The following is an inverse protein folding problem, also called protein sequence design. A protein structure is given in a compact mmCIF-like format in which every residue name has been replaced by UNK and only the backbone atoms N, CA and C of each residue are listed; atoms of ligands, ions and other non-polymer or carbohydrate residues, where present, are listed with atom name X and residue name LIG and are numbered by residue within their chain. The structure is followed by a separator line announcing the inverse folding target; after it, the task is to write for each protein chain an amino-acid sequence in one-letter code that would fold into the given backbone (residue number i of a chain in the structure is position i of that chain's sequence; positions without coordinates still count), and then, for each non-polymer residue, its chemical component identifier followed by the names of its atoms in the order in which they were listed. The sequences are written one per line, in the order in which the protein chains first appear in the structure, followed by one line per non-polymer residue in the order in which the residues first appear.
data_IF_138387733955
#
_entry.id   IF_138387733955
#
_cell.length_a   1.000
_cell.length_b   1.000
_cell.length_c   1.000
_cell.angle_alpha   90.00
_cell.angle_beta   90.00
_cell.angle_gamma   90.00
#
_symmetry.space_group_name_H-M   'P 1'
#
loop_
_entity.id
_entity.type
_entity.pdbx_description
1 polymer ?
#
# COMPACT_ATOMS: atom_id res chain seq x y z
N UNK A 1 0.63 2.13 -12.92
CA UNK A 1 -0.10 2.52 -12.05
C UNK A 1 -1.57 1.27 -11.53
N UNK A 2 -2.56 1.75 -13.00
CA UNK A 2 -3.69 0.94 -12.52
C UNK A 2 -3.78 -0.07 -12.04
N UNK A 3 -3.15 -1.04 -12.79
CA UNK A 3 -2.89 -2.18 -12.84
C UNK A 3 -2.60 -3.06 -11.59
N UNK A 4 -1.60 -2.52 -10.71
CA UNK A 4 -0.69 -2.65 -9.19
C UNK A 4 -2.19 -2.44 -8.49
N UNK A 5 -2.54 -0.82 -8.80
CA UNK A 5 -3.45 -0.66 -7.58
C UNK A 5 -5.08 -1.43 -7.63
N UNK A 6 -5.40 -1.75 -8.55
CA UNK A 6 -6.46 -2.41 -8.94
C UNK A 6 -6.21 -4.01 -8.32
N UNK A 7 -5.03 -4.74 -8.08
CA UNK A 7 -5.01 -5.92 -7.84
C UNK A 7 -4.61 -5.81 -6.54
N UNK A 8 -3.90 -4.67 -5.49
CA UNK A 8 -3.57 -4.45 -4.31
C UNK A 8 -5.20 -4.39 -3.59
N UNK A 9 -6.32 -3.86 -3.89
CA UNK A 9 -7.44 -3.62 -3.77
C UNK A 9 -8.15 -4.73 -3.65
N UNK A 10 -8.09 -5.80 -4.47
CA UNK A 10 -8.83 -6.61 -4.78
C UNK A 10 -8.42 -7.63 -3.64
N UNK A 11 -7.12 -8.07 -3.49
CA UNK A 11 -6.09 -8.71 -2.23
C UNK A 11 -6.58 -8.30 -1.26
N UNK A 12 -6.53 -7.16 -0.56
CA UNK A 12 -6.51 -6.94 0.56
C UNK A 12 -7.85 -6.13 1.04
N UNK A 13 -9.10 -6.56 0.19
CA UNK A 13 -10.35 -6.18 0.57
C UNK A 13 -10.54 -4.71 0.96
N UNK A 14 -9.65 -3.76 0.14
CA UNK A 14 -9.76 -2.65 0.53
C UNK A 14 -10.99 -1.53 0.03
N UNK A 15 -11.66 -0.80 0.69
CA UNK A 15 -12.54 0.41 0.00
C UNK A 15 -12.11 1.11 -0.98
N UNK A 16 -11.25 2.04 -1.01
CA UNK A 16 -10.31 2.55 -1.57
C UNK A 16 -8.87 2.69 -1.41
N UNK A 17 -7.96 3.60 -2.49
CA UNK A 17 -6.78 3.30 -1.79
C UNK A 17 -6.47 5.26 -2.13
N UNK A 18 -5.34 5.44 -1.31
CA UNK A 18 -4.80 6.92 -1.54
C UNK A 18 -2.87 6.54 -2.54
N UNK A 19 -3.03 7.58 -3.16
CA UNK A 19 -1.48 7.14 -3.68
C UNK A 19 -0.78 8.69 -3.47
N UNK A 20 0.45 8.42 -3.42
CA UNK A 20 1.53 9.39 -2.21
C UNK A 20 2.83 8.85 -3.69
N UNK A 21 3.35 10.31 -3.52
CA UNK A 21 4.94 10.40 -4.05
C UNK A 21 5.71 11.86 -3.41
N UNK A 22 6.74 11.71 -2.65
CA UNK A 22 7.17 12.52 -1.89
C UNK A 22 8.31 12.72 -2.44
N UNK A 23 8.90 14.56 -2.63
CA UNK A 23 10.10 14.76 -3.17
C UNK A 23 10.75 15.48 -2.64
N UNK A 24 11.62 15.31 -2.41
CA UNK A 24 12.76 16.15 -1.18
C UNK A 24 12.41 15.75 0.49
N UNK A 25 13.66 16.09 1.17
CA UNK A 25 13.26 15.59 2.42
C UNK A 25 12.13 16.12 3.56
N UNK A 26 12.04 17.72 2.83
CA UNK A 26 11.24 18.02 3.20
C UNK A 26 9.59 17.79 3.56
N UNK A 27 9.70 16.76 2.25
CA UNK A 27 8.46 16.54 1.70
C UNK A 27 7.68 14.71 2.56
N UNK A 28 9.10 14.74 3.32
CA UNK A 28 9.19 13.33 3.99
C UNK A 28 10.03 12.06 2.68
N UNK A 29 10.34 12.40 2.23
CA UNK A 29 11.05 11.55 1.70
C UNK A 29 12.12 11.03 2.18
N UNK A 30 12.73 10.07 2.96
CA UNK A 30 13.63 9.51 3.67
C UNK A 30 14.49 8.39 3.04
N UNK A 31 13.68 7.79 1.83
CA UNK A 31 14.69 6.53 0.68
C UNK A 31 15.06 7.92 -0.01
N UNK A 32 15.77 8.40 -0.66
CA UNK A 32 16.43 8.75 -2.03
C UNK A 32 16.38 8.73 -3.36
N UNK A 33 15.63 7.78 -3.64
CA UNK A 33 15.32 6.96 -4.44
C UNK A 33 13.55 6.87 -4.94
N UNK A 34 13.28 7.27 -6.35
CA UNK A 34 11.52 7.80 -6.95
C UNK A 34 10.69 6.26 -6.38
N UNK A 35 9.57 6.54 -5.57
CA UNK A 35 8.92 5.61 -5.40
C UNK A 35 7.54 6.51 -5.14
N UNK A 36 6.31 5.03 -5.46
CA UNK A 36 4.82 5.84 -5.42
C UNK A 36 4.70 4.97 -4.37
N UNK A 37 3.93 5.43 -3.49
CA UNK A 37 3.30 4.80 -2.06
C UNK A 37 1.75 4.81 -2.96
N UNK A 38 1.17 3.31 -2.65
CA UNK A 38 -0.63 2.48 -3.08
C UNK A 38 -1.04 2.09 -1.88
N UNK A 39 -1.93 3.19 -0.75
CA UNK A 39 -2.09 2.72 0.42
C UNK A 39 -3.60 2.35 0.52
N UNK A 40 -3.65 1.36 0.55
CA UNK A 40 -5.05 0.90 0.57
C UNK A 40 -6.01 1.54 2.07
N UNK A 41 -7.28 2.00 1.94
CA UNK A 41 -8.29 2.40 2.57
C UNK A 41 -9.06 1.73 3.22
N UNK A 42 -9.83 1.44 4.58
CA UNK A 42 -11.06 0.69 4.86
C UNK A 42 -11.59 1.73 5.57
N UNK A 43 -13.02 2.32 5.43
CA UNK A 43 -14.10 2.86 6.31
C UNK A 43 -13.98 2.69 7.49
N UNK A 44 -14.06 0.90 7.96
CA UNK A 44 -14.18 0.64 9.02
C UNK A 44 -12.76 1.14 10.15
N UNK A 45 -12.02 1.70 10.06
CA UNK A 45 -10.57 1.75 9.98
C UNK A 45 -11.06 3.39 11.06
N UNK A 46 -11.81 4.04 10.52
CA UNK A 46 -11.71 5.23 11.45
C UNK A 46 -10.86 6.47 10.96
N UNK A 47 -10.41 7.43 11.70
CA UNK A 47 -9.31 7.99 12.00
C UNK A 47 -7.70 7.25 12.50
N UNK A 48 -7.89 6.19 12.49
CA UNK A 48 -6.63 5.09 12.66
C UNK A 48 -5.53 5.04 11.51
N UNK A 49 -5.62 6.08 10.50
CA UNK A 49 -4.73 5.95 9.22
C UNK A 49 -3.45 5.97 9.66
N UNK A 50 -3.06 6.85 10.42
CA UNK A 50 -1.54 7.34 10.89
C UNK A 50 -1.40 6.24 11.88
N UNK A 51 -1.36 4.77 12.06
CA UNK A 51 -1.09 4.00 12.90
C UNK A 51 -0.41 2.72 11.53
N UNK A 52 0.92 2.54 11.52
CA UNK A 52 1.31 1.49 10.87
C UNK A 52 1.00 0.70 11.51
N UNK A 53 0.11 -0.42 10.18
CA UNK A 53 -0.13 -1.68 11.06
C UNK A 53 1.38 -2.98 10.50
N UNK A 54 2.05 -3.46 11.43
CA UNK A 54 3.19 -4.17 11.27
C UNK A 54 2.97 -5.64 11.01
N UNK A 55 2.91 -6.06 10.49
CA UNK A 55 2.74 -7.63 10.36
C UNK A 55 4.19 -8.37 10.15
N UNK A 56 4.18 -9.67 9.93
CA UNK A 56 4.73 -10.41 10.37
C UNK A 56 5.13 -10.93 8.69
N UNK A 57 6.76 -11.37 8.75
CA UNK A 57 7.35 -11.56 7.09
C UNK A 57 6.44 -12.60 6.74
N UNK A 58 6.14 -13.97 7.22
CA UNK A 58 5.52 -14.95 6.49
C UNK A 58 3.91 -14.27 5.71
N UNK A 59 3.08 -13.29 6.60
CA UNK A 59 1.86 -12.55 5.67
C UNK A 59 2.22 -11.77 4.99
N UNK A 60 3.62 -11.00 5.14
CA UNK A 60 3.60 -10.24 3.89
C UNK A 60 4.17 -10.99 3.21
N UNK A 61 4.69 -11.96 2.82
CA UNK A 61 5.13 -13.03 1.75
C UNK A 61 3.57 -13.36 0.95
N UNK A 62 2.99 -14.05 2.09
CA UNK A 62 1.67 -14.25 1.27
C UNK A 62 0.97 -13.42 0.37
N UNK A 63 0.80 -11.99 0.80
CA UNK A 63 0.14 -11.09 0.94
C UNK A 63 0.66 -10.47 -0.91
N UNK A 64 2.20 -10.83 -1.10
CA UNK A 64 2.89 -10.45 -1.90
C UNK A 64 2.68 -11.45 -3.26
N UNK A 65 2.43 -12.74 -2.39
CA UNK A 65 2.13 -13.82 -3.53
C UNK A 65 0.70 -13.60 -3.96
N UNK A 66 -0.34 -13.12 -3.00
CA UNK A 66 -1.67 -13.01 -3.66
C UNK A 66 -1.70 -12.00 -4.63
N UNK A 67 -1.03 -11.18 -4.64
CA UNK A 67 -1.45 -9.11 -4.95
C UNK A 67 -0.59 -10.02 -6.70
N UNK A 68 0.61 -10.78 -6.72
CA UNK A 68 1.19 -11.07 -7.74
C UNK A 68 0.36 -12.20 -8.92
N UNK A 69 0.14 -12.99 -8.43
CA UNK A 69 -1.13 -13.70 -9.05
C UNK A 69 -2.67 -13.34 -9.37
N UNK A 70 -2.82 -12.13 -8.80
CA UNK A 70 -3.95 -11.10 -9.23
C UNK A 70 -3.24 -9.81 -10.55
N UNK A 71 -2.29 -9.70 -10.76
CA UNK A 71 -1.73 -8.95 -11.91
C UNK A 71 -1.29 -9.80 -12.87
N UNK A 72 -1.12 -10.86 -12.86
CA UNK A 72 -1.20 -12.16 -13.75
C UNK A 72 -2.48 -12.33 -14.58
#
# INVERSE_FOLDING_TARGET
IPKIANAIIKVTNADAFSIAQNNGRAAKQIIPHVHVHIIPRYNDTGTLWLKRKILRDNELDELAQKIRNCIE
#
